data_IF_188228830136
#
_entry.id   IF_188228830136
#
_cell.length_a   1.000
_cell.length_b   1.000
_cell.length_c   1.000
_cell.angle_alpha   90.00
_cell.angle_beta   90.00
_cell.angle_gamma   90.00
#
_symmetry.space_group_name_H-M   'P 1'
#
loop_
_entity.id
_entity.type
_entity.pdbx_description
1 polymer ?
#
# COMPACT_ATOMS: atom_id res chain seq x y z
N UNK A 1 23.47 8.43 -10.96
CA UNK A 1 23.53 7.05 -10.49
C UNK A 1 22.07 6.10 -10.90
N UNK A 2 22.35 5.15 -11.69
CA UNK A 2 21.08 4.54 -11.75
C UNK A 2 20.14 4.08 -10.63
N UNK A 3 19.15 4.54 -10.79
CA UNK A 3 18.18 3.88 -9.66
C UNK A 3 18.26 2.21 -9.46
N UNK A 4 18.64 1.77 -8.25
CA UNK A 4 18.72 0.67 -7.83
C UNK A 4 17.80 -0.57 -9.03
N UNK A 5 17.56 -1.48 -9.56
CA UNK A 5 16.07 -2.35 -9.93
C UNK A 5 15.05 -2.33 -9.47
N UNK A 6 13.99 -2.36 -9.33
CA UNK A 6 12.87 -2.72 -8.47
C UNK A 6 12.14 -4.14 -9.14
N UNK A 7 12.46 -5.58 -9.39
CA UNK A 7 11.77 -6.56 -9.68
C UNK A 7 10.54 -6.61 -9.59
N UNK A 8 9.24 -6.70 -10.35
CA UNK A 8 7.99 -6.44 -10.55
C UNK A 8 7.51 -7.99 -9.63
N UNK A 9 8.23 -8.86 -9.61
CA UNK A 9 7.41 -10.05 -9.43
C UNK A 9 7.89 -10.39 -7.76
N UNK A 10 9.37 -9.53 -7.40
CA UNK A 10 9.76 -10.14 -5.95
C UNK A 10 9.98 -9.08 -5.11
N UNK A 11 9.18 -7.57 -5.77
CA UNK A 11 9.13 -6.28 -4.94
C UNK A 11 8.15 -6.41 -3.36
N UNK A 12 8.19 -5.81 -2.39
CA UNK A 12 7.04 -5.43 -1.59
C UNK A 12 6.88 -4.03 -1.53
N UNK A 13 5.93 -4.15 -0.58
CA UNK A 13 5.29 -2.53 -0.51
C UNK A 13 6.01 -1.46 -0.36
N UNK A 14 6.79 -1.61 0.62
CA UNK A 14 7.92 -0.69 0.79
C UNK A 14 9.04 -0.40 0.11
N UNK A 15 9.50 -1.17 -0.69
CA UNK A 15 10.18 -0.54 -2.06
C UNK A 15 9.71 0.25 -3.19
N UNK A 16 8.73 0.16 -2.90
CA UNK A 16 7.73 0.75 -4.09
C UNK A 16 8.02 2.46 -4.11
N UNK A 17 7.57 2.60 -2.29
CA UNK A 17 7.41 4.28 -1.85
C UNK A 17 9.04 5.11 -1.50
N UNK A 18 8.59 6.15 -0.86
CA UNK A 18 9.37 7.09 -0.84
C UNK A 18 9.22 7.08 0.87
N UNK A 19 9.80 6.65 2.19
CA UNK A 19 9.61 6.73 3.48
C UNK A 19 10.32 7.96 3.84
N UNK A 20 9.02 8.79 5.20
CA UNK A 20 9.64 9.89 6.00
C UNK A 20 10.44 8.99 7.25
N UNK A 21 11.41 9.34 7.33
CA UNK A 21 12.03 8.55 8.50
C UNK A 21 11.52 9.59 9.78
N UNK A 22 10.45 8.73 10.33
CA UNK A 22 9.85 8.65 11.49
C UNK A 22 11.01 8.46 13.16
N UNK A 23 10.52 9.50 14.21
CA UNK A 23 11.16 8.88 15.25
C UNK A 23 12.75 9.89 15.77
N UNK A 24 12.81 11.10 15.03
CA UNK A 24 13.92 12.26 15.44
C UNK A 24 14.06 11.74 16.80
N UNK A 25 14.84 11.89 17.73
CA UNK A 25 14.77 11.66 18.95
C UNK A 25 14.26 13.11 19.40
N UNK A 26 14.08 14.48 19.04
CA UNK A 26 13.66 15.81 19.16
C UNK A 26 11.93 15.04 19.27
N UNK A 27 11.34 14.51 18.00
CA UNK A 27 9.64 14.61 18.06
C UNK A 27 9.52 13.65 19.45
N UNK A 28 10.44 12.32 19.63
CA UNK A 28 9.94 11.41 20.80
C UNK A 28 10.19 12.07 21.94
N UNK A 29 10.96 12.89 21.97
CA UNK A 29 11.14 13.39 23.62
C UNK A 29 9.87 14.82 24.00
N UNK A 30 8.70 14.83 22.69
CA UNK A 30 7.71 15.80 23.31
C UNK A 30 6.48 14.61 23.62
N UNK A 31 6.47 13.56 23.69
CA UNK A 31 5.66 12.12 23.72
C UNK A 31 6.13 12.06 25.42
N UNK A 32 4.77 12.24 25.83
CA UNK A 32 5.19 11.24 27.22
C UNK A 32 5.06 10.22 27.15
N UNK A 33 6.22 9.15 27.24
CA UNK A 33 5.96 7.71 27.23
C UNK A 33 7.04 7.56 28.73
N UNK A 34 6.53 8.10 29.81
CA UNK A 34 6.86 7.36 30.94
C UNK A 34 6.41 5.93 31.25
N UNK A 35 6.78 5.57 32.27
CA UNK A 35 6.59 4.16 32.53
C UNK A 35 4.85 3.83 32.45
N UNK A 36 4.32 2.66 31.78
CA UNK A 36 2.98 2.49 31.87
C UNK A 36 2.24 3.57 30.74
N UNK A 37 2.94 3.96 30.06
CA UNK A 37 2.17 4.98 29.08
C UNK A 37 0.80 3.84 28.00
N UNK A 38 1.82 2.93 27.65
CA UNK A 38 0.87 2.30 26.58
C UNK A 38 -0.32 1.52 27.51
N UNK A 39 -0.73 1.94 28.69
CA UNK A 39 -1.56 1.83 29.15
C UNK A 39 -2.62 2.89 29.27
N UNK A 40 -2.14 4.20 29.36
CA UNK A 40 -2.86 5.57 29.58
C UNK A 40 -2.98 6.03 27.82
N UNK A 41 -2.23 5.67 26.90
CA UNK A 41 -2.65 5.84 25.70
C UNK A 41 -3.59 5.00 25.14
N UNK A 42 -4.91 5.47 24.32
CA UNK A 42 -5.78 5.08 23.96
C UNK A 42 -6.20 4.75 22.50
N UNK A 43 -6.51 3.63 21.49
CA UNK A 43 -6.92 3.71 20.43
C UNK A 43 -8.87 3.57 20.87
N UNK A 44 -9.44 4.61 19.59
CA UNK A 44 -11.13 4.11 19.60
C UNK A 44 -11.13 3.17 17.99
N UNK A 45 -11.45 2.19 18.26
CA UNK A 45 -11.85 1.14 17.36
C UNK A 45 -13.06 1.87 16.82
N UNK A 46 -13.84 0.93 15.44
CA UNK A 46 -15.03 0.87 14.93
C UNK A 46 -14.91 0.04 14.35
N UNK A 47 -16.04 -1.41 15.50
CA UNK A 47 -16.16 -2.48 14.93
C UNK A 47 -17.44 -3.37 14.90
N UNK A 48 -17.93 -3.65 13.66
CA UNK A 48 -19.37 -3.91 13.40
C UNK A 48 -20.56 -2.96 14.08
N UNK A 49 -20.01 -1.70 12.97
CA UNK A 49 -21.05 -0.68 13.70
C UNK A 49 -20.77 0.04 15.00
N UNK A 50 -20.09 -0.39 16.31
CA UNK A 50 -19.87 -0.05 17.54
C UNK A 50 -18.73 0.20 17.83
N UNK A 51 -18.69 1.54 18.48
CA UNK A 51 -17.18 2.27 19.09
C UNK A 51 -16.60 1.54 20.08
N UNK A 52 -15.35 0.96 19.97
CA UNK A 52 -14.51 0.62 21.27
C UNK A 52 -13.54 0.93 21.25
N UNK A 53 -12.85 1.43 22.81
CA UNK A 53 -12.07 2.11 22.94
C UNK A 53 -10.70 0.86 23.56
N UNK A 54 -9.72 0.88 23.46
CA UNK A 54 -8.45 0.11 24.22
C UNK A 54 -7.47 1.17 24.56
N UNK A 55 -6.77 0.32 25.49
CA UNK A 55 -5.77 1.00 25.84
C UNK A 55 -4.88 0.39 24.28
N UNK A 56 -3.51 1.33 24.11
CA UNK A 56 -2.24 0.83 23.52
C UNK A 56 -2.03 -0.40 23.65
N UNK A 57 -1.70 -0.49 24.87
CA UNK A 57 -1.56 -1.94 24.61
C UNK A 57 -2.01 -3.19 24.77
N UNK A 58 -3.39 -3.04 24.35
CA UNK A 58 -3.95 -4.13 24.01
C UNK A 58 -4.19 -3.95 22.75
N UNK A 59 -4.22 -3.15 21.93
CA UNK A 59 -4.23 -2.49 20.22
C UNK A 59 -4.17 -3.81 19.44
N UNK A 60 -3.01 -4.92 19.60
CA UNK A 60 -2.82 -5.68 18.95
C UNK A 60 -3.93 -7.05 18.60
N UNK A 61 -4.52 -6.78 19.92
CA UNK A 61 -5.45 -8.16 20.11
C UNK A 61 -6.98 -7.83 19.59
N UNK A 62 -7.25 -6.32 19.07
CA UNK A 62 -8.47 -6.15 18.43
C UNK A 62 -8.37 -7.11 17.12
N UNK A 63 -9.66 -7.92 16.84
CA UNK A 63 -9.86 -8.13 15.44
C UNK A 63 -9.74 -7.17 14.07
N UNK A 64 -9.15 -7.34 13.07
CA UNK A 64 -8.98 -6.63 11.73
C UNK A 64 -10.34 -7.02 11.01
N UNK A 65 -10.91 -8.22 11.48
CA UNK A 65 -12.29 -8.66 10.69
C UNK A 65 -13.02 -7.75 11.13
N UNK A 66 -14.14 -7.25 10.36
CA UNK A 66 -15.33 -6.32 10.97
C UNK A 66 -14.48 -5.08 11.43
N UNK A 67 -13.53 -4.28 11.35
CA UNK A 67 -13.25 -3.41 11.57
C UNK A 67 -13.64 -2.42 10.42
N UNK A 68 -14.24 -0.90 11.24
CA UNK A 68 -14.27 0.06 10.02
C UNK A 68 -13.95 0.66 10.39
N UNK A 69 -13.57 2.07 9.20
CA UNK A 69 -13.40 3.45 9.16
C UNK A 69 -13.94 4.11 10.52
N UNK A 70 -13.09 4.77 11.29
CA UNK A 70 -13.23 5.19 12.53
C UNK A 70 -14.30 6.54 12.62
N UNK A 71 -14.03 7.01 11.27
CA UNK A 71 -14.61 8.11 10.90
C UNK A 71 -15.55 7.89 9.21
N UNK A 72 -16.54 8.55 9.32
CA UNK A 72 -16.81 8.86 7.91
C UNK A 72 -16.14 9.28 7.29
N UNK A 73 -16.35 9.05 5.85
CA UNK A 73 -15.42 10.07 4.31
C UNK A 73 -16.98 11.06 4.05
N UNK A 74 -16.20 12.30 4.56
CA UNK A 74 -16.45 13.94 4.46
C UNK A 74 -16.69 14.03 3.22
N UNK A 75 -17.97 14.35 2.08
CA UNK A 75 -17.95 14.55 0.88
C UNK A 75 -18.42 16.33 0.84
N UNK A 76 -17.58 17.36 0.08
CA UNK A 76 -17.86 18.64 0.52
C UNK A 76 -17.81 19.16 -1.33
N UNK A 77 -18.34 19.83 -1.62
CA UNK A 77 -18.01 20.45 -3.08
C UNK A 77 -16.92 21.29 -3.38
N UNK A 78 -16.35 22.23 -1.92
CA UNK A 78 -15.56 23.14 -1.63
C UNK A 78 -14.35 22.52 -1.15
N UNK A 79 -13.86 20.56 -0.85
CA UNK A 79 -12.88 20.19 -0.56
C UNK A 79 -11.92 20.42 -1.96
N UNK A 80 -10.57 20.88 -1.58
CA UNK A 80 -9.58 20.77 -2.37
C UNK A 80 -9.04 19.35 -3.01
N UNK A 81 -9.22 18.28 -1.92
CA UNK A 81 -8.82 17.05 -1.73
C UNK A 81 -9.92 15.97 -2.09
N UNK A 82 -9.88 15.22 -3.25
CA UNK A 82 -10.86 14.37 -3.82
C UNK A 82 -10.95 12.57 -3.08
N UNK A 83 -11.96 12.97 -2.22
CA UNK A 83 -12.62 11.30 -1.64
C UNK A 83 -12.87 10.37 -2.43
N UNK A 84 -12.56 9.29 -2.17
CA UNK A 84 -12.72 8.55 -3.16
C UNK A 84 -13.26 6.67 -3.13
N UNK A 85 -13.89 6.01 -3.04
CA UNK A 85 -14.08 4.54 -2.72
C UNK A 85 -13.07 3.67 -4.42
N UNK A 86 -11.82 3.19 -3.81
CA UNK A 86 -10.71 2.51 -4.26
C UNK A 86 -11.23 1.02 -4.61
N UNK A 87 -11.20 0.39 -5.66
CA UNK A 87 -11.82 -1.36 -5.70
C UNK A 87 -10.42 -2.16 -5.73
N UNK A 88 -10.35 -3.23 -4.52
CA UNK A 88 -8.76 -3.62 -4.66
C UNK A 88 -9.21 -4.90 -4.62
N UNK A 89 -8.40 -5.49 -5.72
CA UNK A 89 -8.92 -7.04 -6.34
C UNK A 89 -8.26 -7.80 -4.61
N UNK A 90 -7.20 -7.67 -4.72
CA UNK A 90 -7.26 -8.44 -3.17
C UNK A 90 -7.35 -8.90 -2.32
N UNK A 91 -8.03 -7.86 -1.90
CA UNK A 91 -9.47 -8.01 -0.88
C UNK A 91 -10.89 -8.05 -1.22
N UNK A 92 -11.37 -8.04 -2.44
CA UNK A 92 -12.44 -8.12 -3.29
C UNK A 92 -13.50 -6.75 -2.81
N UNK A 93 -12.82 -5.78 -2.11
CA UNK A 93 -13.84 -4.58 -1.54
C UNK A 93 -13.12 -3.27 -2.07
N UNK A 94 -14.28 -2.56 -1.32
CA UNK A 94 -14.09 -0.98 -1.83
C UNK A 94 -13.53 -0.44 -0.67
N UNK A 95 -12.32 0.22 -0.96
CA UNK A 95 -11.58 1.31 0.60
C UNK A 95 -11.81 2.68 0.55
N UNK A 96 -11.93 3.14 1.49
CA UNK A 96 -12.07 4.72 1.35
C UNK A 96 -10.94 5.22 1.30
N UNK A 97 -10.83 6.14 0.76
CA UNK A 97 -9.84 7.58 1.08
C UNK A 97 -9.81 8.65 0.93
N UNK A 98 -8.82 9.97 1.46
CA UNK A 98 -9.43 11.27 1.31
C UNK A 98 -8.56 12.03 0.39
N UNK A 99 -7.45 11.26 -0.42
CA UNK A 99 -6.43 11.90 -0.90
C UNK A 99 -5.97 11.09 -2.44
N UNK A 100 -5.39 11.94 -3.32
CA UNK A 100 -5.02 10.98 -4.66
C UNK A 100 -3.65 10.30 -4.31
N UNK A 101 -3.17 10.94 -2.81
CA UNK A 101 -1.80 10.18 -2.62
C UNK A 101 -1.85 8.46 -1.88
N UNK A 102 -3.34 8.48 -0.88
CA UNK A 102 -3.73 7.78 -0.63
C UNK A 102 -4.44 6.86 -1.19
N UNK A 103 -5.21 7.19 -2.61
CA UNK A 103 -5.44 6.04 -3.86
C UNK A 103 -4.42 5.47 -4.08
N UNK A 104 -3.41 6.28 -4.51
CA UNK A 104 -2.00 5.63 -4.96
C UNK A 104 -1.77 4.39 -3.78
N UNK A 105 -1.69 4.52 -2.89
CA UNK A 105 -1.08 3.55 -1.58
C UNK A 105 -2.21 2.88 -1.55
N UNK A 106 -3.18 2.67 -2.15
CA UNK A 106 -4.58 1.12 -2.09
C UNK A 106 -3.52 0.98 -3.60
N UNK A 107 -3.87 1.15 -4.69
CA UNK A 107 -3.09 0.77 -5.78
C UNK A 107 -1.58 -0.31 -5.68
N UNK A 108 -0.77 0.59 -5.03
CA UNK A 108 0.34 -0.39 -4.47
C UNK A 108 0.38 -1.79 -3.82
N UNK A 109 -0.73 -1.35 -2.67
CA UNK A 109 -1.27 -2.56 -2.10
C UNK A 109 -1.48 -3.50 -2.75
N UNK A 110 -3.04 -3.03 -2.93
CA UNK A 110 -3.05 -4.38 -4.73
C UNK A 110 -2.64 -4.89 -5.32
N UNK A 111 -1.51 -4.52 -6.01
CA UNK A 111 -0.35 -4.63 -7.27
C UNK A 111 0.39 -5.67 -6.29
N UNK A 112 0.88 -5.63 -4.80
CA UNK A 112 2.13 -6.35 -4.15
C UNK A 112 1.27 -7.79 -4.02
N UNK A 113 -0.06 -7.99 -4.06
CA UNK A 113 -0.59 -9.00 -3.40
C UNK A 113 -0.55 -9.90 -2.44
N UNK A 114 -0.19 -9.35 -1.05
CA UNK A 114 0.73 -9.72 0.04
C UNK A 114 -0.09 -9.30 1.33
N UNK A 115 -1.53 -8.05 0.65
CA UNK A 115 -2.50 -7.52 1.38
C UNK A 115 -3.59 -8.87 1.82
N UNK A 116 -3.92 -9.29 3.19
CA UNK A 116 -5.53 -10.08 3.54
C UNK A 116 -6.23 -9.25 3.72
N UNK A 117 -5.91 -8.20 4.66
CA UNK A 117 -7.16 -7.13 5.12
C UNK A 117 -6.03 -5.47 4.70
N UNK A 118 -7.29 -4.26 4.39
CA UNK A 118 -7.10 -3.21 4.62
C UNK A 118 -8.00 -2.39 5.64
N UNK A 119 -7.96 -1.55 6.15
CA UNK A 119 -8.68 -1.08 6.82
C UNK A 119 -8.27 0.45 6.76
N UNK A 120 -9.29 1.60 6.09
CA UNK A 120 -9.05 2.57 6.05
C UNK A 120 -9.32 3.44 7.81
N UNK A 121 -8.48 4.46 7.49
CA UNK A 121 -8.85 5.25 9.08
C UNK A 121 -9.03 4.54 10.16
N UNK A 122 -8.19 3.23 10.47
CA UNK A 122 -8.88 2.09 11.01
C UNK A 122 -8.57 2.55 12.93
N UNK A 123 -7.84 3.63 13.57
CA UNK A 123 -8.54 3.71 14.63
C UNK A 123 -8.16 5.58 15.41
N UNK A 124 -8.51 5.89 16.03
CA UNK A 124 -8.31 7.76 16.17
C UNK A 124 -7.12 6.91 17.93
N UNK A 125 -6.19 7.18 17.58
CA UNK A 125 -5.20 7.08 18.72
C UNK A 125 -5.17 8.30 19.47
N UNK A 126 -5.31 8.38 20.89
CA UNK A 126 -5.59 9.19 21.58
C UNK A 126 -4.46 9.06 22.61
N UNK A 127 -3.11 10.13 22.57
CA UNK A 127 -1.61 10.28 23.51
C UNK A 127 -1.56 11.20 23.74
N UNK A 128 -0.23 11.51 24.82
CA UNK A 128 -0.54 12.67 25.51
C UNK A 128 1.02 13.16 25.09
N UNK A 129 1.21 14.58 24.80
CA UNK A 129 2.47 15.11 24.80
C UNK A 129 3.16 15.57 26.41
N UNK A 130 3.93 16.44 26.35
CA UNK A 130 4.80 16.98 27.23
C UNK A 130 3.32 18.10 28.08
N UNK A 131 2.61 18.87 26.64
CA UNK A 131 2.44 19.83 27.24
C UNK A 131 0.45 19.32 27.05
N UNK A 132 0.28 18.81 26.26
CA UNK A 132 -1.53 18.45 25.93
C UNK A 132 -2.02 17.51 25.62
N UNK A 133 -3.42 16.60 25.58
CA UNK A 133 -3.55 15.78 24.97
C UNK A 133 -3.80 15.71 23.60
N UNK A 134 -3.20 14.91 22.77
CA UNK A 134 -3.48 14.95 20.79
C UNK A 134 -3.92 13.40 20.60
N UNK A 135 -5.19 13.72 19.18
CA UNK A 135 -5.68 12.66 18.52
C UNK A 135 -5.21 12.90 17.46
N UNK A 136 -4.73 11.45 16.80
CA UNK A 136 -4.43 11.54 15.54
C UNK A 136 -5.32 10.22 14.84
N UNK A 137 -5.47 9.81 13.46
CA UNK A 137 -6.42 8.38 12.72
C UNK A 137 -5.01 8.49 11.73
N UNK A 138 -4.49 7.19 12.49
CA UNK A 138 -4.05 6.71 10.90
C UNK A 138 -4.41 6.41 9.37
N UNK A 139 -4.11 6.51 8.49
CA UNK A 139 -4.91 6.67 6.98
C UNK A 139 -5.23 5.27 6.72
N UNK A 140 -4.08 4.33 7.17
CA UNK A 140 -4.73 2.66 6.81
C UNK A 140 -3.66 2.13 7.79
N UNK A 141 -4.34 0.73 8.08
CA UNK A 141 -4.12 -0.45 8.43
C UNK A 141 -4.10 -1.48 7.66
N UNK A 142 -2.86 -2.17 7.13
CA UNK A 142 -2.67 -2.89 5.84
C UNK A 142 -2.42 -4.30 6.98
N UNK A 143 -2.96 -6.06 6.93
CA UNK A 143 -2.46 -6.88 7.79
C UNK A 143 -2.15 -7.94 6.47
N UNK A 144 -0.97 -7.78 6.35
CA UNK A 144 -0.22 -8.55 5.08
C UNK A 144 0.29 -10.28 5.49
N UNK A 145 0.49 -10.81 4.73
CA UNK A 145 1.35 -12.45 5.18
C UNK A 145 2.69 -12.16 6.09
N UNK A 146 3.40 -10.96 6.10
CA UNK A 146 4.45 -10.86 6.35
C UNK A 146 4.37 -9.60 7.61
N UNK A 147 3.03 -9.82 8.15
CA UNK A 147 3.04 -9.01 9.35
C UNK A 147 1.71 -7.55 9.07
N UNK A 148 1.75 -6.90 9.92
CA UNK A 148 1.09 -5.64 9.91
C UNK A 148 1.88 -4.06 9.60
N UNK A 149 0.87 -3.72 9.05
CA UNK A 149 1.57 -2.28 8.89
C UNK A 149 0.60 -1.14 9.21
N UNK A 150 1.09 -0.32 9.80
CA UNK A 150 0.30 1.26 10.16
C UNK A 150 0.88 2.36 9.25
N UNK A 151 -0.05 2.74 8.49
CA UNK A 151 0.28 3.56 7.74
C UNK A 151 -0.27 5.07 7.56
N UNK A 152 0.25 5.79 7.73
CA UNK A 152 0.47 7.41 7.60
C UNK A 152 0.88 7.96 5.75
N UNK A 153 -0.27 8.55 5.23
CA UNK A 153 0.28 9.43 3.77
C UNK A 153 0.32 10.08 3.93
N UNK A 154 1.32 11.05 3.63
CA UNK A 154 1.44 12.77 3.44
C UNK A 154 2.66 12.93 2.44
N UNK A 155 2.36 14.11 1.40
CA UNK A 155 3.34 14.48 0.50
C UNK A 155 4.42 15.02 1.38
N UNK A 156 5.67 14.73 0.61
CA UNK A 156 6.80 15.46 2.01
C UNK A 156 7.23 16.64 1.97
N UNK A 157 6.57 17.74 1.41
CA UNK A 157 6.60 18.90 1.12
C UNK A 157 5.31 19.62 2.20
N UNK A 158 4.82 18.53 2.62
CA UNK A 158 3.17 19.19 2.84
C UNK A 158 3.52 18.69 4.65
N UNK A 159 4.53 17.94 5.16
CA UNK A 159 4.81 17.58 5.93
C UNK A 159 5.24 18.81 7.32
N UNK A 160 4.67 18.80 8.35
CA UNK A 160 4.84 20.08 9.46
C UNK A 160 4.98 19.75 10.65
N UNK A 161 5.00 19.94 11.39
CA UNK A 161 5.71 19.97 12.78
C UNK A 161 5.01 19.14 13.63
N UNK A 162 3.90 19.38 13.72
CA UNK A 162 2.67 18.69 14.10
C UNK A 162 2.46 17.64 13.61
N UNK A 163 2.39 17.02 12.13
CA UNK A 163 2.12 15.95 11.42
C UNK A 163 3.52 15.18 12.08
N UNK A 164 5.24 15.77 12.27
CA UNK A 164 6.16 14.51 12.97
C UNK A 164 5.72 14.28 14.32
N UNK A 165 5.20 14.91 14.86
CA UNK A 165 4.26 14.71 16.61
C UNK A 165 3.81 13.11 16.28
N UNK A 166 2.71 13.67 15.67
CA UNK A 166 1.45 12.32 15.19
C UNK A 166 2.18 10.99 14.87
N UNK A 167 2.68 11.58 13.86
CA UNK A 167 4.21 10.40 13.84
C UNK A 167 4.78 9.69 14.27
N UNK A 168 5.73 10.10 15.13
CA UNK A 168 6.35 9.11 16.12
C UNK A 168 5.36 8.77 17.32
N UNK A 169 3.91 9.21 17.71
CA UNK A 169 3.23 8.74 18.48
C UNK A 169 2.53 7.46 17.97
N UNK A 170 1.93 7.77 16.15
CA UNK A 170 1.42 6.36 15.68
C UNK A 170 2.79 5.32 15.86
N UNK A 171 4.28 5.72 15.88
CA UNK A 171 5.23 4.98 15.61
C UNK A 171 5.84 4.22 16.81
N UNK A 172 5.52 4.97 17.94
CA UNK A 172 5.70 3.87 19.36
C UNK A 172 4.17 3.45 19.36
N UNK A 173 3.29 3.73 19.27
CA UNK A 173 1.84 2.86 19.03
C UNK A 173 1.81 1.69 18.07
N UNK A 174 2.42 1.39 17.02
CA UNK A 174 2.49 0.35 15.87
C UNK A 174 3.47 -0.56 17.17
N UNK A 175 4.86 0.08 17.45
CA UNK A 175 6.13 -0.83 17.81
C UNK A 175 5.70 -1.43 18.83
N UNK A 176 4.98 -0.99 19.60
CA UNK A 176 3.86 -1.42 21.11
C UNK A 176 3.41 -2.87 20.76
N UNK A 177 2.40 -2.76 19.43
CA UNK A 177 1.97 -3.89 19.26
C UNK A 177 2.72 -5.04 18.19
N UNK A 178 3.53 -4.96 18.10
CA UNK A 178 4.92 -5.42 17.19
C UNK A 178 4.28 -5.34 15.68
N UNK A 179 3.83 -4.33 15.55
CA UNK A 179 3.60 -4.04 13.84
C UNK A 179 4.59 -3.03 12.95
N UNK A 180 4.63 -2.61 12.32
CA UNK A 180 5.33 -1.66 11.04
C UNK A 180 4.90 -0.67 11.25
N UNK A 181 5.71 0.14 11.10
CA UNK A 181 5.05 1.93 10.95
C UNK A 181 6.00 2.75 9.46
N UNK A 182 5.10 2.54 8.94
CA UNK A 182 5.76 3.88 7.76
C UNK A 182 4.80 4.98 7.13
N UNK A 183 5.40 6.52 6.93
CA UNK A 183 4.73 7.37 6.33
C UNK A 183 5.70 7.48 5.25
N UNK A 184 4.21 7.54 4.03
CA UNK A 184 4.30 7.61 2.79
C UNK A 184 4.29 8.63 2.30
N UNK A 185 5.60 9.53 1.62
CA UNK A 185 5.51 11.18 1.30
C UNK A 185 5.77 10.91 -0.46
N UNK A 186 5.87 9.65 -0.91
CA UNK A 186 5.86 9.78 -2.93
C UNK A 186 6.18 8.28 -3.05
N UNK A 187 6.53 8.22 -4.39
CA UNK A 187 7.08 6.97 -5.08
C UNK A 187 8.49 7.14 -5.64
N UNK A 188 9.17 6.08 -5.68
CA UNK A 188 10.31 5.81 -6.42
C UNK A 188 9.90 6.32 -8.44
N UNK A 189 10.44 6.92 -8.72
CA UNK A 189 10.52 7.33 -10.02
C UNK A 189 10.04 6.17 -10.79
N UNK A 190 9.19 6.39 -11.14
CA UNK A 190 8.66 5.67 -12.57
C UNK A 190 7.32 4.45 -12.00
N UNK A 191 7.60 4.06 -10.56
CA UNK A 191 6.77 2.85 -9.93
C UNK A 191 4.89 3.03 -10.28
N UNK A 192 4.80 4.17 -9.68
CA UNK A 192 3.43 4.65 -9.83
C UNK A 192 2.53 4.82 -11.48
N UNK A 193 3.71 5.30 -12.42
CA UNK A 193 3.09 5.56 -13.45
C UNK A 193 3.50 3.67 -14.47
N UNK A 194 3.79 3.34 -14.32
CA UNK A 194 3.68 1.58 -14.55
C UNK A 194 2.81 0.79 -13.92
N UNK A 195 2.84 1.15 -12.54
CA UNK A 195 1.72 0.35 -11.91
C UNK A 195 0.38 1.03 -12.08
N UNK A 196 -0.24 2.15 -12.37
CA UNK A 196 -0.98 2.72 -13.00
C UNK A 196 -1.17 1.91 -14.71
N UNK A 197 -0.48 1.97 -15.60
CA UNK A 197 -0.52 1.24 -16.86
C UNK A 197 -0.99 0.08 -16.55
N UNK A 198 -0.22 -0.90 -15.86
CA UNK A 198 -0.58 -2.43 -15.87
C UNK A 198 -2.04 -2.72 -15.33
N UNK A 199 -2.41 -1.88 -14.21
CA UNK A 199 -3.76 -1.79 -13.28
C UNK A 199 -4.70 -1.56 -13.94
N UNK A 200 -4.85 -1.08 -15.75
CA UNK A 200 -5.69 -1.48 -16.39
C UNK A 200 -6.11 -3.09 -17.04
N UNK A 201 -5.58 -3.77 -16.20
CA UNK A 201 -5.92 -5.32 -16.53
C UNK A 201 -5.70 -5.98 -15.18
N UNK A 202 -5.97 -5.73 -14.32
CA UNK A 202 -6.25 -6.84 -12.61
C UNK A 202 -7.10 -6.86 -12.59
N UNK A 203 -8.15 -6.79 -13.30
CA UNK A 203 -9.54 -8.15 -12.78
C UNK A 203 -8.98 -9.28 -13.70
N UNK A 204 -9.61 -10.60 -13.39
CA UNK A 204 -10.06 -11.66 -13.94
C UNK A 204 -10.18 -11.74 -15.05
N UNK A 205 -9.39 -11.86 -16.11
CA UNK A 205 -9.64 -11.81 -17.44
C UNK A 205 -9.87 -13.10 -18.59
N UNK A 206 -10.67 -13.96 -18.84
CA UNK A 206 -11.01 -14.96 -19.88
C UNK A 206 -9.85 -14.72 -20.96
N UNK A 207 -9.62 -16.03 -21.27
CA UNK A 207 -8.41 -16.30 -22.09
C UNK A 207 -8.97 -17.37 -23.22
N UNK A 208 -10.10 -17.39 -23.91
CA UNK A 208 -10.86 -17.89 -24.58
C UNK A 208 -9.84 -18.40 -26.15
N UNK A 209 -8.54 -17.59 -26.28
CA UNK A 209 -8.03 -18.02 -27.38
C UNK A 209 -6.14 -18.32 -27.17
N UNK A 210 -5.83 -18.80 -25.60
CA UNK A 210 -4.76 -19.02 -25.08
C UNK A 210 -3.46 -18.76 -24.98
N UNK A 211 -3.42 -16.86 -25.30
CA UNK A 211 -2.76 -16.21 -25.55
C UNK A 211 -1.69 -15.96 -24.25
N UNK A 212 -2.24 -16.12 -23.05
CA UNK A 212 -1.42 -16.26 -21.75
C UNK A 212 -0.32 -17.52 -21.40
N UNK A 213 -0.88 -18.37 -22.30
CA UNK A 213 0.18 -19.23 -22.43
C UNK A 213 1.27 -19.41 -23.14
N UNK A 214 0.86 -18.53 -24.36
CA UNK A 214 1.61 -18.48 -25.58
C UNK A 214 2.72 -17.40 -25.13
N UNK A 215 2.42 -16.41 -24.14
CA UNK A 215 3.31 -15.22 -23.86
C UNK A 215 4.25 -15.53 -22.61
N UNK A 216 3.32 -16.70 -21.85
CA UNK A 216 4.37 -17.59 -20.92
C UNK A 216 5.64 -18.34 -21.14
N UNK A 217 4.88 -18.94 -22.78
CA UNK A 217 6.21 -19.66 -22.79
C UNK A 217 7.57 -19.53 -24.08
N UNK A 218 6.81 -17.82 -24.68
CA UNK A 218 7.95 -16.86 -25.13
C UNK A 218 8.79 -16.50 -24.11
N UNK A 219 8.20 -15.77 -23.02
CA UNK A 219 9.09 -15.74 -22.22
C UNK A 219 10.01 -16.64 -21.25
N UNK A 220 9.64 -17.31 -21.44
CA UNK A 220 10.66 -18.88 -20.50
C UNK A 220 11.99 -19.08 -21.84
N UNK A 221 12.02 -18.79 -22.68
CA UNK A 221 13.08 -18.48 -23.31
C UNK A 221 14.10 -17.36 -22.79
N UNK A 222 13.39 -16.91 -22.12
CA UNK A 222 14.21 -15.67 -21.80
C UNK A 222 13.85 -13.99 -21.79
N UNK A 223 15.14 -13.41 -20.99
CA UNK A 223 14.49 -12.10 -21.20
C UNK A 223 14.08 -11.09 -22.22
N UNK A 224 13.30 -10.79 -22.72
CA UNK A 224 13.03 -10.18 -23.95
C UNK A 224 12.23 -8.76 -24.04
N UNK A 225 12.57 -7.86 -25.06
CA UNK A 225 11.64 -7.11 -25.12
C UNK A 225 9.63 -6.74 -25.12
N UNK A 226 9.31 -6.39 -24.30
CA UNK A 226 7.77 -6.34 -24.25
C UNK A 226 6.98 -6.24 -25.93
N UNK A 227 7.86 -5.44 -26.21
CA UNK A 227 7.06 -5.13 -27.98
C UNK A 227 6.88 -6.08 -28.40
N UNK A 228 8.27 -7.13 -28.73
CA UNK A 228 9.00 -8.62 -29.14
C UNK A 228 8.17 -9.95 -28.53
N UNK A 229 7.98 -9.60 -27.36
CA UNK A 229 7.01 -10.76 -26.91
C UNK A 229 5.20 -10.34 -27.23
N UNK A 230 4.95 -9.42 -27.31
CA UNK A 230 3.57 -9.21 -27.71
C UNK A 230 3.31 -9.47 -29.29
N UNK A 231 4.69 -9.12 -29.98
CA UNK A 231 4.51 -9.28 -31.65
C UNK A 231 4.61 -10.22 -32.07
N UNK A 232 4.99 -11.55 -31.26
CA UNK A 232 4.71 -13.11 -31.49
C UNK A 232 3.69 -13.53 -31.25
N UNK A 233 2.85 -13.02 -30.91
CA UNK A 233 1.08 -13.41 -30.69
C UNK A 233 0.81 -12.99 -32.04
N UNK A 234 -0.27 -14.28 -32.16
CA UNK A 234 -1.32 -14.15 -33.59
C UNK A 234 -2.22 -12.99 -33.23
N UNK A 235 -2.17 -12.05 -32.17
CA UNK A 235 -3.21 -11.12 -31.81
C UNK A 235 -2.52 -9.68 -31.21
N UNK A 236 -1.57 -9.13 -31.66
CA UNK A 236 -0.59 -8.27 -31.02
C UNK A 236 -1.71 -7.65 -30.14
N UNK A 237 -2.71 -6.79 -30.62
CA UNK A 237 -3.51 -5.86 -29.23
C UNK A 237 -4.65 -7.13 -28.61
N UNK A 238 -4.36 -8.16 -28.46
CA UNK A 238 -5.41 -8.62 -27.75
C UNK A 238 -3.93 -9.10 -26.59
N UNK A 239 -2.90 -9.40 -27.12
CA UNK A 239 -1.60 -10.07 -26.31
C UNK A 239 -1.03 -9.14 -25.40
N UNK A 240 -0.98 -7.31 -25.61
CA UNK A 240 -1.07 -6.45 -24.83
C UNK A 240 -1.36 -6.57 -23.63
N UNK A 241 -2.77 -6.77 -23.65
CA UNK A 241 -4.10 -6.58 -22.72
C UNK A 241 -3.83 -8.03 -21.82
N UNK A 242 -3.16 -9.12 -22.35
CA UNK A 242 -2.81 -9.88 -21.43
C UNK A 242 -1.43 -10.23 -21.07
N UNK A 243 -0.65 -9.33 -21.64
CA UNK A 243 0.83 -9.16 -21.05
C UNK A 243 0.31 -8.29 -19.93
N UNK A 244 -0.04 -7.25 -20.13
CA UNK A 244 -0.69 -6.24 -18.79
C UNK A 244 -0.89 -6.98 -17.93
N UNK A 245 -2.28 -8.00 -17.74
CA UNK A 245 -2.86 -8.83 -17.01
C UNK A 245 -1.38 -9.61 -16.42
N UNK A 246 -0.67 -10.37 -16.45
CA UNK A 246 0.22 -11.07 -16.33
C UNK A 246 1.34 -10.21 -15.54
N UNK A 247 1.93 -8.97 -16.32
CA UNK A 247 2.11 -8.33 -15.48
C UNK A 247 1.64 -7.91 -13.95
N UNK A 248 0.56 -7.54 -14.07
CA UNK A 248 -0.15 -7.66 -12.83
C UNK A 248 -0.36 -8.51 -11.72
N UNK A 249 -0.64 -9.43 -12.20
CA UNK A 249 -0.66 -11.04 -11.33
C UNK A 249 0.79 -11.69 -11.16
N UNK A 250 1.79 -10.61 -11.41
CA UNK A 250 3.22 -11.15 -11.11
C UNK A 250 3.52 -12.41 -11.70
N UNK A 251 3.25 -13.02 -13.35
CA UNK A 251 3.63 -14.20 -13.87
C UNK A 251 4.42 -13.80 -14.97
N UNK A 252 4.44 -12.40 -15.25
CA UNK A 252 5.65 -12.14 -15.89
C UNK A 252 6.19 -10.55 -15.23
N UNK A 253 7.69 -10.48 -15.22
CA UNK A 253 8.25 -9.32 -14.45
C UNK A 253 8.52 -8.15 -15.05
N UNK A 254 8.99 -7.48 -14.56
CA UNK A 254 9.76 -6.03 -14.93
C UNK A 254 10.53 -5.23 -14.10
N UNK A 255 11.08 -4.65 -14.57
CA UNK A 255 11.90 -3.13 -13.87
C UNK A 255 10.94 -2.33 -13.75
N UNK A 256 10.35 -1.69 -12.01
CA UNK A 256 9.29 -0.77 -11.98
C UNK A 256 10.15 0.40 -11.75
N UNK A 257 11.56 0.45 -12.21
CA UNK A 257 12.21 1.87 -11.80
C UNK A 257 12.22 2.66 -13.34
N UNK A 258 11.87 1.99 -14.41
CA UNK A 258 11.56 1.95 -15.82
C UNK A 258 10.55 2.12 -16.21
N UNK A 259 10.25 3.11 -17.54
CA UNK A 259 8.87 3.30 -17.43
C UNK A 259 8.60 1.80 -18.70
N UNK A 260 7.38 2.12 -18.87
CA UNK A 260 6.46 0.54 -19.18
C UNK A 260 6.13 1.46 -21.14
N UNK A 261 7.21 0.20 -21.83
CA UNK A 261 7.37 0.49 -23.58
C UNK A 261 7.54 -0.17 -24.38
N UNK A 262 7.78 -0.73 -25.22
CA UNK A 262 7.68 -1.81 -26.22
C UNK A 262 9.36 -2.34 -25.73
N UNK A 263 10.68 -1.60 -25.59
CA UNK A 263 11.84 -1.81 -25.59
C UNK A 263 11.76 -2.07 -23.79
N UNK A 264 10.84 -2.49 -23.04
CA UNK A 264 10.71 -2.33 -21.89
C UNK A 264 11.18 -4.09 -21.52
N UNK A 265 12.24 -4.59 -21.19
CA UNK A 265 12.40 -5.67 -20.88
C UNK A 265 11.41 -6.58 -19.73
N UNK A 266 10.81 -7.65 -20.19
CA UNK A 266 9.97 -8.53 -19.97
C UNK A 266 10.52 -10.37 -19.21
N UNK A 267 10.22 -10.83 -18.33
CA UNK A 267 10.82 -11.69 -17.94
C UNK A 267 9.54 -13.03 -17.55
N UNK A 268 9.61 -14.07 -17.83
CA UNK A 268 8.76 -15.12 -16.77
C UNK A 268 9.56 -15.17 -15.89
N UNK A 269 8.34 -15.26 -14.80
CA UNK A 269 8.21 -15.50 -13.29
C UNK A 269 8.27 -17.00 -13.27
N UNK A 270 9.17 -17.63 -12.19
CA UNK A 270 8.75 -18.87 -11.94
C UNK A 270 8.05 -19.52 -11.26
N UNK A 271 6.81 -20.40 -11.44
CA UNK A 271 5.78 -20.72 -10.08
C UNK A 271 6.50 -20.97 -8.97
N UNK A 272 6.75 -20.05 -8.37
CA UNK A 272 6.82 -20.03 -6.79
C UNK A 272 5.75 -20.88 -6.11
N UNK A 273 5.34 -21.93 -6.36
CA UNK A 273 4.34 -22.76 -5.81
C UNK A 273 3.38 -22.44 -4.84
N UNK A 274 2.34 -22.33 -4.63
CA UNK A 274 1.18 -22.44 -3.82
C UNK A 274 1.35 -23.59 -3.06
N UNK A 275 2.01 -23.64 -2.03
CA UNK A 275 1.06 -24.79 -0.99
C UNK A 275 1.82 -24.50 0.26
#
# INVERSE_FOLDING_TARGET
MTPHPIPSDSCHFAELLIPFRVGAESERRVLDLADGWTRRWTATWKVAGTEVICSVKNMASFPTGGCEPVRPFSWRTTQHHRPGLATMVSTGRLHGFESIAEQKLLLALDFTGDVTEVISQPMRLRFTTQDRPVEHTPDFLAVTRNGTWLIDVRPGNLIEHDDRIKFAASAEAALACGWQYVVVTGWRPQVLTVLDGISAQRRPLKDPLGIQDELLEAAARGPQSYGQLVAATPYPTIGRAHALHLLWHRRLGLDLTRPLNDQTIVWSCGEEGNR
#
